data_IF_692027372729
#
_entry.id   IF_692027372729
#
_cell.length_a   1.000
_cell.length_b   1.000
_cell.length_c   1.000
_cell.angle_alpha   90.00
_cell.angle_beta   90.00
_cell.angle_gamma   90.00
#
_symmetry.space_group_name_H-M   'P 1'
#
loop_
_entity.id
_entity.type
_entity.pdbx_description
1 polymer ?
#
# COMPACT_ATOMS: atom_id res chain seq x y z
N UNK A 1 -28.72 10.66 58.24
CA UNK A 1 -28.97 9.73 56.88
C UNK A 1 -28.52 11.37 56.42
N UNK A 2 -27.14 11.05 56.56
CA UNK A 2 -26.35 11.87 55.78
C UNK A 2 -24.69 11.47 54.49
N UNK A 3 -24.53 10.00 55.00
CA UNK A 3 -23.48 9.28 54.66
C UNK A 3 -24.13 8.77 53.01
N UNK A 4 -25.26 7.84 52.59
CA UNK A 4 -25.42 7.50 51.89
C UNK A 4 -25.69 8.53 50.54
N UNK A 5 -25.74 9.52 50.47
CA UNK A 5 -25.92 10.80 49.62
C UNK A 5 -24.53 11.50 48.82
N UNK A 6 -23.85 10.99 49.86
CA UNK A 6 -21.94 11.56 49.80
C UNK A 6 -21.91 11.08 48.77
N UNK A 7 -22.02 9.60 48.75
CA UNK A 7 -21.31 8.52 48.02
C UNK A 7 -21.85 8.68 46.71
N UNK A 8 -22.84 8.66 46.71
CA UNK A 8 -23.93 8.81 45.63
C UNK A 8 -23.95 10.50 44.05
N UNK A 9 -23.20 11.41 45.06
CA UNK A 9 -23.13 12.55 44.29
C UNK A 9 -21.79 12.34 43.93
N UNK A 10 -20.35 11.50 44.63
CA UNK A 10 -19.11 11.72 44.00
C UNK A 10 -18.84 10.12 43.11
N UNK A 11 -19.77 9.58 43.28
CA UNK A 11 -19.88 8.67 42.09
C UNK A 11 -20.28 9.01 40.36
N UNK A 12 -21.30 10.14 40.63
CA UNK A 12 -22.28 10.86 39.74
C UNK A 12 -21.23 11.93 39.18
N UNK A 13 -20.23 12.23 39.59
CA UNK A 13 -19.27 13.12 39.44
C UNK A 13 -17.84 12.65 38.78
N UNK A 14 -17.84 11.25 38.97
CA UNK A 14 -16.85 10.46 38.35
C UNK A 14 -17.19 10.15 36.74
N UNK A 15 -17.91 9.65 36.66
CA UNK A 15 -18.65 9.58 35.13
C UNK A 15 -18.18 10.89 34.42
N UNK A 16 -17.90 11.80 34.15
CA UNK A 16 -17.28 13.14 33.17
C UNK A 16 -15.84 12.58 32.68
N UNK A 17 -15.37 12.52 33.81
CA UNK A 17 -13.79 12.41 33.83
C UNK A 17 -12.97 10.76 33.10
N UNK A 18 -14.40 10.37 32.55
CA UNK A 18 -13.47 9.60 31.81
C UNK A 18 -13.58 9.44 29.92
N UNK A 19 -14.52 10.56 29.44
CA UNK A 19 -14.58 10.71 28.46
C UNK A 19 -13.88 12.07 27.67
N UNK A 20 -12.62 12.01 28.49
CA UNK A 20 -11.74 13.10 28.25
C UNK A 20 -10.89 13.09 27.65
N UNK A 21 -10.12 11.29 26.95
CA UNK A 21 -8.94 11.24 26.07
C UNK A 21 -9.66 10.65 24.75
N UNK A 22 -10.67 11.57 23.70
CA UNK A 22 -10.58 11.72 22.15
C UNK A 22 -9.31 12.33 21.41
N UNK A 23 -8.32 11.14 21.76
CA UNK A 23 -7.42 12.06 20.91
C UNK A 23 -7.99 12.30 19.04
N UNK A 24 -7.94 13.31 18.44
CA UNK A 24 -7.91 13.34 17.25
C UNK A 24 -6.71 13.68 16.36
N UNK A 25 -6.71 12.33 15.76
CA UNK A 25 -5.58 12.36 14.90
C UNK A 25 -6.22 12.60 13.26
N UNK A 26 -5.21 14.21 13.50
CA UNK A 26 -5.72 14.93 12.20
C UNK A 26 -4.78 14.15 11.16
N UNK A 27 -5.03 13.24 9.92
CA UNK A 27 -4.82 13.17 8.77
C UNK A 27 -4.61 13.86 8.05
N UNK A 28 -3.19 13.82 7.34
CA UNK A 28 -3.65 15.04 6.42
C UNK A 28 -4.47 14.71 4.78
N UNK A 29 -5.48 15.54 4.16
CA UNK A 29 -5.91 14.90 3.76
C UNK A 29 -6.10 14.68 2.12
N UNK A 30 -4.88 13.62 2.06
CA UNK A 30 -4.28 13.06 0.22
C UNK A 30 -5.91 12.36 -0.23
N UNK A 31 -5.65 12.23 -1.18
CA UNK A 31 -6.91 11.17 -1.88
C UNK A 31 -6.99 9.98 -1.12
N UNK A 32 -6.03 9.35 -0.71
CA UNK A 32 -5.52 8.41 -0.15
C UNK A 32 -5.35 8.18 1.50
N UNK A 33 -6.08 7.26 2.85
CA UNK A 33 -5.11 7.74 3.64
C UNK A 33 -3.85 7.07 4.02
N UNK A 34 -2.52 7.52 4.77
CA UNK A 34 -1.20 7.10 5.15
C UNK A 34 -1.46 5.32 4.61
N UNK A 35 -2.22 5.00 5.62
CA UNK A 35 -2.21 3.39 5.86
C UNK A 35 -2.34 2.86 4.11
N UNK A 36 -3.40 3.35 3.42
CA UNK A 36 -3.77 2.69 1.74
C UNK A 36 -2.31 3.00 1.41
N UNK A 37 -1.90 4.02 1.21
CA UNK A 37 -0.56 4.41 0.22
C UNK A 37 0.37 2.62 0.47
N UNK A 38 0.84 3.02 2.36
CA UNK A 38 2.00 2.15 2.83
C UNK A 38 1.77 0.34 1.98
N UNK A 39 0.18 0.14 2.34
CA UNK A 39 -0.54 -1.06 1.69
C UNK A 39 0.01 -1.54 0.48
N UNK A 40 -0.21 -0.59 -0.57
CA UNK A 40 -0.34 -0.64 -1.80
C UNK A 40 1.44 -0.25 -1.77
N UNK A 41 1.93 -0.11 -1.64
CA UNK A 41 3.21 0.27 -2.06
C UNK A 41 3.74 -0.82 -1.34
N UNK A 42 3.63 -1.71 -0.63
CA UNK A 42 4.39 -2.92 0.28
C UNK A 42 3.84 -3.92 -0.93
N UNK A 43 2.48 -4.28 -1.22
CA UNK A 43 2.15 -5.23 -1.82
C UNK A 43 2.97 -4.63 -3.41
N UNK A 44 2.88 -3.95 -3.88
CA UNK A 44 3.97 -3.38 -5.38
C UNK A 44 5.40 -4.00 -5.44
N UNK A 45 5.77 -3.73 -3.94
CA UNK A 45 7.04 -4.01 -3.89
C UNK A 45 7.33 -5.50 -3.62
N UNK A 46 6.36 -6.31 -2.66
CA UNK A 46 6.87 -7.94 -2.54
C UNK A 46 6.77 -8.54 -4.21
N UNK A 47 5.82 -8.01 -4.91
CA UNK A 47 4.95 -8.35 -6.77
C UNK A 47 6.78 -8.37 -7.04
N UNK A 48 7.32 -7.05 -7.17
CA UNK A 48 8.35 -6.90 -7.79
C UNK A 48 9.88 -7.75 -7.92
N UNK A 49 9.45 -7.74 -5.94
CA UNK A 49 10.85 -8.78 -5.41
C UNK A 49 10.69 -10.05 -6.23
N UNK A 50 9.33 -10.53 -5.69
CA UNK A 50 9.48 -11.80 -6.44
C UNK A 50 9.71 -12.57 -7.84
N UNK A 51 9.85 -11.40 -8.89
CA UNK A 51 10.90 -11.40 -9.72
C UNK A 51 12.05 -11.46 -10.10
N UNK A 52 12.79 -11.04 -9.18
CA UNK A 52 14.35 -10.89 -8.82
C UNK A 52 15.10 -11.90 -9.32
N UNK A 53 14.57 -13.68 -8.74
CA UNK A 53 15.61 -14.10 -9.03
C UNK A 53 15.51 -14.86 -10.26
N UNK A 54 14.52 -15.00 -10.81
CA UNK A 54 14.22 -15.00 -12.32
C UNK A 54 14.90 -14.32 -13.46
N UNK A 55 15.03 -13.31 -12.87
CA UNK A 55 15.87 -12.10 -14.33
C UNK A 55 17.37 -11.35 -14.01
N UNK A 56 17.84 -12.32 -12.92
CA UNK A 56 19.49 -11.10 -12.02
C UNK A 56 20.03 -11.57 -13.33
N UNK A 57 20.44 -12.94 -14.08
CA UNK A 57 21.34 -13.14 -14.60
C UNK A 57 20.87 -12.51 -16.22
N UNK A 58 20.38 -11.82 -16.26
CA UNK A 58 19.51 -11.36 -17.74
C UNK A 58 20.07 -9.81 -17.59
N UNK A 59 19.76 -9.49 -16.52
CA UNK A 59 19.88 -7.81 -16.22
C UNK A 59 21.34 -7.41 -16.10
N UNK A 60 22.01 -8.09 -15.22
CA UNK A 60 23.82 -7.34 -15.23
C UNK A 60 24.48 -7.40 -16.13
N UNK A 61 24.77 -6.04 -16.04
CA UNK A 61 25.66 -4.90 -16.66
C UNK A 61 24.58 -4.48 -17.89
N UNK A 62 23.62 -4.45 -18.34
CA UNK A 62 22.41 -4.25 -19.03
C UNK A 62 22.07 -2.66 -18.78
N UNK A 63 21.64 -2.15 -20.30
CA UNK A 63 20.81 -1.34 -20.22
C UNK A 63 19.56 -1.48 -19.99
N UNK A 64 18.46 -1.16 -19.56
CA UNK A 64 17.15 -1.36 -19.48
C UNK A 64 16.50 -0.27 -19.60
N UNK A 65 15.69 -0.52 -20.41
CA UNK A 65 14.30 0.50 -20.44
C UNK A 65 13.33 0.05 -20.00
N UNK A 66 12.70 0.92 -19.16
CA UNK A 66 11.21 0.39 -18.72
C UNK A 66 9.91 0.62 -19.76
N UNK A 67 9.30 0.02 -19.81
CA UNK A 67 7.98 -0.05 -21.04
C UNK A 67 6.70 0.16 -19.90
N UNK A 68 6.46 0.90 -19.79
CA UNK A 68 5.09 1.20 -18.61
C UNK A 68 3.70 1.35 -19.49
N UNK A 69 3.85 1.72 -20.62
CA UNK A 69 2.71 2.42 -21.55
C UNK A 69 0.94 1.24 -21.49
N UNK A 70 1.61 0.04 -20.96
CA UNK A 70 0.46 -1.07 -20.34
C UNK A 70 -0.19 -0.61 -19.17
N UNK A 71 0.79 -0.20 -18.03
CA UNK A 71 0.52 -0.05 -17.04
C UNK A 71 -0.52 1.58 -16.76
N UNK A 72 -1.85 1.15 -16.23
CA UNK A 72 -2.49 2.32 -16.07
C UNK A 72 -2.71 2.35 -14.45
N UNK A 73 -2.48 3.30 -13.74
CA UNK A 73 -2.89 2.99 -12.80
C UNK A 73 -2.19 4.74 -12.12
N UNK A 74 -3.09 4.99 -10.82
CA UNK A 74 -2.73 6.01 -10.04
C UNK A 74 -0.97 6.23 -9.27
N UNK A 75 -0.69 4.76 -8.60
CA UNK A 75 0.44 4.72 -8.16
C UNK A 75 1.26 4.04 -9.30
N UNK A 76 1.25 3.95 -10.52
CA UNK A 76 1.95 3.77 -11.31
C UNK A 76 3.84 4.19 -11.50
N UNK A 77 3.95 6.00 -10.66
CA UNK A 77 5.11 6.14 -10.07
C UNK A 77 6.26 5.86 -9.56
N UNK A 78 4.69 4.61 -8.59
CA UNK A 78 6.03 4.51 -7.57
C UNK A 78 6.48 3.03 -8.03
N UNK A 79 5.23 2.40 -8.67
CA UNK A 79 5.94 1.03 -9.14
C UNK A 79 6.96 1.12 -9.94
N UNK A 80 7.46 2.02 -11.33
CA UNK A 80 7.97 1.89 -11.70
C UNK A 80 9.47 2.46 -10.98
N UNK A 81 9.50 3.25 -9.82
CA UNK A 81 10.42 3.30 -9.24
C UNK A 81 11.05 2.20 -8.22
N UNK A 82 10.25 1.30 -7.66
CA UNK A 82 10.47 -0.10 -6.84
C UNK A 82 11.26 -0.81 -8.32
N UNK A 83 10.52 -0.91 -9.85
CA UNK A 83 11.53 -1.29 -10.67
C UNK A 83 12.97 -1.29 -10.85
N UNK A 84 13.11 0.63 -10.67
CA UNK A 84 14.45 0.64 -10.84
C UNK A 84 15.18 0.48 -9.73
N UNK A 85 14.73 0.44 -8.78
CA UNK A 85 15.30 -0.19 -7.68
C UNK A 85 15.82 -1.84 -7.57
N UNK A 86 14.49 -2.35 -8.51
CA UNK A 86 15.20 -4.05 -8.51
C UNK A 86 16.42 -4.14 -9.82
N UNK A 87 16.15 -3.17 -10.93
CA UNK A 87 17.04 -3.09 -12.17
C UNK A 87 18.43 -2.70 -11.22
N UNK A 88 18.61 -1.50 -10.69
CA UNK A 88 20.04 -1.71 -9.86
C UNK A 88 20.44 -2.35 -8.73
N UNK A 89 19.52 -2.67 -8.42
CA UNK A 89 20.27 -4.05 -7.25
C UNK A 89 21.01 -4.82 -8.01
N UNK A 90 20.57 -5.51 -9.33
CA UNK A 90 20.79 -6.50 -10.24
C UNK A 90 21.81 -5.82 -11.25
N UNK A 91 22.13 -4.95 -10.88
CA UNK A 91 23.50 -4.57 -11.51
C UNK A 91 23.39 -3.77 -12.92
N UNK A 92 21.85 -3.84 -13.11
CA UNK A 92 21.75 -2.75 -14.52
C UNK A 92 21.44 -1.52 -14.29
N UNK A 93 21.69 -0.65 -15.35
CA UNK A 93 21.41 0.65 -15.48
C UNK A 93 19.68 1.04 -15.97
N UNK A 94 18.94 1.68 -14.93
CA UNK A 94 17.96 2.36 -15.81
C UNK A 94 17.77 2.98 -16.88
N UNK A 95 17.69 3.01 -18.00
CA UNK A 95 17.85 4.02 -19.18
C UNK A 95 16.16 4.52 -19.83
N UNK A 96 16.21 5.88 -20.55
CA UNK A 96 14.76 6.17 -21.61
C UNK A 96 15.17 4.96 -22.37
N UNK A 97 13.60 4.91 -22.85
CA UNK A 97 13.06 3.74 -23.87
C UNK A 97 13.62 4.71 -25.20
N UNK A 98 13.95 5.64 -25.52
CA UNK A 98 13.90 6.77 -26.79
C UNK A 98 15.85 6.82 -26.32
N UNK A 99 16.50 6.26 -27.51
CA UNK A 99 17.74 6.46 -28.07
C UNK A 99 18.15 7.76 -27.62
N UNK A 100 19.21 7.87 -26.38
CA UNK A 100 20.15 9.42 -26.73
C UNK A 100 21.50 9.18 -27.16
N UNK A 101 21.16 10.48 -27.49
CA UNK A 101 22.38 11.19 -28.70
C UNK A 101 23.39 11.51 -27.37
N UNK A 102 24.68 10.65 -27.39
CA UNK A 102 26.44 10.99 -26.44
C UNK A 102 27.23 11.61 -27.33
N UNK A 103 27.90 12.51 -27.43
CA UNK A 103 28.94 12.75 -27.71
C UNK A 103 30.18 12.18 -26.96
N UNK A 104 30.81 11.11 -27.79
CA UNK A 104 31.91 10.43 -27.74
C UNK A 104 33.08 11.15 -28.56
N UNK A 105 34.04 11.90 -28.23
CA UNK A 105 34.94 12.83 -28.99
C UNK A 105 34.36 13.74 -30.00
N UNK A 106 34.48 13.64 -31.20
CA UNK A 106 33.39 14.22 -32.61
C UNK A 106 32.38 13.46 -33.11
N UNK A 107 32.36 12.20 -32.60
CA UNK A 107 30.97 11.83 -33.01
C UNK A 107 29.77 11.85 -32.31
N UNK A 108 28.65 12.01 -32.35
CA UNK A 108 27.28 11.49 -32.04
C UNK A 108 27.39 10.21 -32.38
N UNK A 109 26.79 9.61 -30.81
CA UNK A 109 26.72 7.71 -30.95
C UNK A 109 25.33 8.11 -30.26
N UNK A 110 24.15 7.36 -31.31
CA UNK A 110 22.72 7.07 -30.86
C UNK A 110 23.16 5.51 -29.49
N UNK A 111 22.90 5.75 -28.39
CA UNK A 111 22.91 4.62 -27.04
C UNK A 111 21.71 4.72 -26.86
N UNK A 112 20.82 3.31 -27.62
CA UNK A 112 19.65 2.84 -26.63
C UNK A 112 19.73 1.48 -25.63
N UNK A 113 18.58 2.05 -25.38
CA UNK A 113 18.87 0.59 -24.36
C UNK A 113 19.15 -1.06 -24.82
N UNK A 114 19.75 -1.79 -24.00
CA UNK A 114 19.98 -3.29 -24.87
C UNK A 114 18.97 -4.08 -24.45
N UNK A 115 17.65 -3.78 -23.59
CA UNK A 115 16.67 -4.45 -23.25
C UNK A 115 16.00 -3.67 -22.41
N UNK A 116 14.44 -4.16 -23.22
CA UNK A 116 12.98 -3.23 -22.82
C UNK A 116 12.37 -4.66 -21.77
N UNK A 117 11.87 -3.85 -20.41
CA UNK A 117 10.99 -4.33 -19.90
C UNK A 117 9.97 -3.80 -19.91
N UNK A 118 9.11 -4.25 -20.27
CA UNK A 118 7.32 -4.31 -20.72
C UNK A 118 6.66 -4.11 -18.96
N UNK A 119 5.64 -3.40 -18.76
CA UNK A 119 4.98 -3.93 -17.68
C UNK A 119 3.76 -3.92 -17.62
N UNK A 120 2.57 -5.02 -17.42
CA UNK A 120 1.79 -5.40 -17.63
C UNK A 120 0.83 -5.54 -16.26
N UNK A 121 -0.16 -4.54 -15.63
CA UNK A 121 -0.60 -4.30 -14.72
C UNK A 121 -2.26 -5.52 -14.72
N UNK A 122 -2.50 -5.91 -13.15
CA UNK A 122 -3.42 -7.10 -13.53
C UNK A 122 -4.60 -6.46 -12.44
N UNK A 123 -3.89 -6.43 -11.99
CA UNK A 123 -4.80 -5.15 -10.01
C UNK A 123 -3.53 -4.54 -9.23
N UNK A 124 -3.76 -3.46 -8.81
CA UNK A 124 -3.67 -2.20 -7.83
C UNK A 124 -4.57 -2.28 -7.41
N UNK A 125 -4.78 -2.49 -5.93
CA UNK A 125 -5.69 -1.68 -5.00
C UNK A 125 -5.76 -2.22 -3.62
N UNK A 126 -6.88 -1.81 -2.91
CA UNK A 126 -7.03 -2.27 -1.42
C UNK A 126 -8.30 -2.81 -1.37
N UNK A 127 -8.32 -3.84 -0.50
CA UNK A 127 -10.22 -4.78 -0.33
C UNK A 127 -9.96 -4.66 1.38
N UNK A 128 -11.01 -3.87 1.62
CA UNK A 128 -11.53 -3.56 3.36
C UNK A 128 -12.26 -4.99 3.32
N UNK A 129 -12.60 -5.36 4.58
CA UNK A 129 -13.10 -6.47 5.31
C UNK A 129 -13.10 -6.00 6.50
N UNK A 130 -14.96 -5.91 6.94
CA UNK A 130 -14.90 -6.05 8.54
C UNK A 130 -15.79 -7.08 9.04
N UNK A 131 -15.27 -7.34 9.93
CA UNK A 131 -16.42 -8.09 10.71
C UNK A 131 -16.44 -7.61 11.98
N UNK A 132 -18.03 -7.75 12.49
CA UNK A 132 -18.67 -7.17 13.71
C UNK A 132 -19.63 -8.20 14.48
N UNK A 133 -18.96 -8.71 15.70
CA UNK A 133 -20.62 -9.01 15.99
C UNK A 133 -20.86 -8.36 17.41
N UNK A 134 -22.42 -8.10 17.58
CA UNK A 134 -22.63 -7.00 18.38
C UNK A 134 -24.14 -6.41 17.86
N UNK A 135 -24.58 -5.20 18.09
CA UNK A 135 -26.00 -4.47 17.95
C UNK A 135 -25.43 -4.08 16.24
N UNK A 136 -25.84 -4.42 15.06
CA UNK A 136 -25.52 -3.62 13.86
C UNK A 136 -26.25 -2.13 13.93
N UNK A 137 -25.90 -1.32 13.70
CA UNK A 137 -26.64 -0.05 13.65
C UNK A 137 -27.91 0.18 12.94
N UNK A 138 -28.71 0.66 13.84
CA UNK A 138 -30.03 0.57 13.47
C UNK A 138 -30.67 2.04 12.56
N UNK A 139 -31.95 1.81 11.89
CA UNK A 139 -32.04 3.23 11.19
C UNK A 139 -33.16 3.92 12.49
N UNK A 140 -33.08 4.72 12.68
CA UNK A 140 -33.54 5.35 13.97
C UNK A 140 -34.83 6.43 13.14
N UNK A 141 -36.03 6.27 13.45
CA UNK A 141 -36.88 7.48 12.45
C UNK A 141 -36.50 8.97 13.19
N UNK A 142 -36.47 9.96 12.11
CA UNK A 142 -36.48 11.90 12.83
C UNK A 142 -37.89 11.90 12.59
N UNK A 143 -38.20 12.13 14.08
CA UNK A 143 -39.48 12.89 14.37
C UNK A 143 -39.75 13.85 13.23
N UNK A 144 -40.99 14.04 12.52
CA UNK A 144 -41.62 15.11 12.05
C UNK A 144 -40.73 15.17 10.07
N UNK A 145 -39.80 14.19 9.98
CA UNK A 145 -39.18 14.33 8.71
C UNK A 145 -39.19 12.62 8.07
N UNK A 146 -39.11 12.98 6.75
CA UNK A 146 -39.05 11.91 6.08
C UNK A 146 -37.76 11.24 6.15
N UNK A 147 -36.36 11.80 7.10
CA UNK A 147 -35.05 11.27 6.95
C UNK A 147 -34.91 10.11 7.99
N UNK A 148 -33.84 9.45 7.76
CA UNK A 148 -33.73 8.56 8.65
C UNK A 148 -32.01 8.73 8.96
N UNK A 149 -32.32 8.62 10.25
CA UNK A 149 -30.58 8.66 11.65
C UNK A 149 -29.91 6.85 11.56
N UNK A 150 -28.91 6.92 11.40
CA UNK A 150 -28.56 5.37 11.69
C UNK A 150 -27.76 5.79 13.42
N UNK A 151 -27.87 4.84 14.37
CA UNK A 151 -27.65 4.79 14.99
C UNK A 151 -26.37 3.84 15.69
N UNK A 152 -25.58 4.68 15.72
CA UNK A 152 -24.18 3.89 16.32
C UNK A 152 -24.25 2.54 16.58
N UNK A 153 -23.51 1.46 15.83
CA UNK A 153 -23.06 0.51 16.14
C UNK A 153 -22.48 0.14 17.57
N UNK A 154 -23.17 -1.08 18.38
CA UNK A 154 -22.66 -1.08 19.73
C UNK A 154 -22.14 -3.02 19.16
N UNK A 155 -21.02 -2.75 18.80
CA UNK A 155 -20.18 -3.99 18.50
C UNK A 155 -18.65 -4.10 20.01
N UNK A 156 -19.69 -5.58 20.33
CA UNK A 156 -18.82 -6.35 21.72
C UNK A 156 -17.35 -6.74 21.08
N UNK A 157 -17.24 -7.01 19.95
CA UNK A 157 -16.33 -7.45 18.53
C UNK A 157 -16.04 -6.65 17.31
N UNK A 158 -15.33 -5.90 16.70
CA UNK A 158 -15.14 -5.30 15.67
C UNK A 158 -13.46 -5.77 15.45
N UNK A 159 -13.58 -6.08 13.75
CA UNK A 159 -12.35 -5.88 13.07
C UNK A 159 -12.48 -5.62 11.61
N UNK A 160 -11.95 -4.03 11.73
CA UNK A 160 -11.14 -3.62 10.12
C UNK A 160 -9.80 -3.99 9.95
N UNK A 161 -9.96 -4.98 8.61
CA UNK A 161 -8.99 -5.37 8.02
C UNK A 161 -8.91 -4.86 6.61
N UNK A 162 -7.38 -4.11 6.31
CA UNK A 162 -7.55 -3.82 5.43
C UNK A 162 -6.21 -4.15 4.52
N UNK A 163 -6.08 -4.78 3.26
CA UNK A 163 -5.42 -5.87 2.59
C UNK A 163 -5.11 -4.58 1.11
N UNK A 164 -3.41 -4.54 0.52
CA UNK A 164 -3.10 -4.44 -0.66
C UNK A 164 -2.86 -5.43 -1.31
N UNK A 165 -3.35 -5.10 -2.69
CA UNK A 165 -3.25 -6.53 -3.47
C UNK A 165 -2.60 -5.85 -5.02
N UNK A 166 -1.30 -6.18 -5.33
CA UNK A 166 -0.97 -5.87 -6.74
C UNK A 166 -0.77 -7.41 -7.11
N UNK A 167 -1.22 -7.34 -8.59
CA UNK A 167 -0.59 -8.63 -9.39
C UNK A 167 0.26 -7.80 -10.99
N UNK A 168 1.47 -7.99 -10.82
CA UNK A 168 1.95 -7.83 -12.25
C UNK A 168 2.29 -8.92 -13.19
N UNK A 169 2.51 -8.40 -14.49
CA UNK A 169 3.63 -9.35 -15.59
C UNK A 169 4.60 -8.76 -16.08
N UNK A 170 5.66 -9.19 -16.62
CA UNK A 170 6.74 -8.47 -17.05
C UNK A 170 7.37 -9.27 -18.32
N UNK A 171 7.35 -8.56 -19.56
CA UNK A 171 7.94 -9.14 -20.30
C UNK A 171 9.17 -8.33 -20.86
N UNK A 172 10.90 -8.85 -20.91
CA UNK A 172 11.77 -9.02 -21.54
C UNK A 172 11.89 -8.92 -22.66
N UNK A 173 12.09 -7.75 -23.66
CA UNK A 173 12.81 -8.20 -24.87
C UNK A 173 13.83 -7.16 -25.66
N UNK A 174 14.21 -7.41 -26.79
CA UNK A 174 15.53 -7.13 -27.08
C UNK A 174 14.78 -6.05 -28.08
N UNK A 175 15.42 -4.73 -28.21
CA UNK A 175 14.50 -3.74 -28.45
C UNK A 175 14.62 -3.62 -30.48
N UNK A 176 15.79 -4.11 -30.77
CA UNK A 176 16.57 -4.16 -32.17
C UNK A 176 15.77 -5.09 -32.56
N UNK A 177 15.45 -6.57 -32.27
CA UNK A 177 14.98 -7.80 -33.19
C UNK A 177 14.01 -7.88 -32.60
N UNK A 178 13.06 -7.54 -31.82
CA UNK A 178 11.67 -7.55 -30.94
C UNK A 178 11.83 -8.70 -30.41
N UNK A 179 12.15 -9.32 -30.34
CA UNK A 179 12.40 -11.16 -29.96
C UNK A 179 12.30 -11.02 -27.90
N UNK A 180 11.32 -11.64 -27.60
CA UNK A 180 11.02 -12.00 -26.53
C UNK A 180 11.80 -12.84 -25.58
N UNK A 181 12.86 -12.67 -24.57
CA UNK A 181 13.62 -13.22 -24.24
C UNK A 181 13.13 -13.73 -22.43
N UNK A 182 12.14 -13.23 -21.90
CA UNK A 182 12.10 -13.98 -20.52
C UNK A 182 10.34 -13.09 -20.34
N UNK A 183 9.58 -13.80 -19.98
CA UNK A 183 8.17 -13.07 -19.31
C UNK A 183 8.05 -13.63 -18.35
N UNK A 184 7.44 -13.07 -17.25
CA UNK A 184 6.87 -13.72 -15.79
C UNK A 184 5.64 -14.53 -16.01
N UNK A 185 5.39 -15.25 -14.67
CA UNK A 185 4.33 -15.10 -14.52
C UNK A 185 3.51 -14.36 -13.95
N UNK A 186 2.19 -14.27 -13.53
CA UNK A 186 2.08 -13.30 -12.60
C UNK A 186 2.33 -13.41 -11.21
N UNK A 187 3.07 -12.21 -10.84
CA UNK A 187 3.74 -11.57 -9.54
C UNK A 187 2.78 -11.07 -8.85
N UNK A 188 2.66 -11.72 -7.52
CA UNK A 188 1.53 -11.62 -6.56
C UNK A 188 2.42 -10.56 -5.74
N UNK A 189 1.82 -9.88 -5.15
CA UNK A 189 2.02 -9.29 -4.03
C UNK A 189 0.92 -8.81 -2.82
N UNK A 190 1.38 -8.92 -1.83
CA UNK A 190 0.43 -8.55 -0.39
C UNK A 190 0.52 -7.77 0.51
N UNK A 191 -0.46 -7.06 1.33
CA UNK A 191 0.04 -6.86 2.32
C UNK A 191 -0.89 -6.44 3.05
N UNK A 192 -1.36 -6.22 4.87
CA UNK A 192 -2.16 -6.46 5.25
C UNK A 192 -2.14 -5.56 6.41
N UNK A 193 -3.41 -4.84 7.10
CA UNK A 193 -2.91 -4.02 8.12
C UNK A 193 -4.28 -4.17 9.00
N UNK A 194 -4.58 -4.39 10.21
CA UNK A 194 -5.94 -5.35 10.67
C UNK A 194 -5.67 -4.64 12.59
N UNK A 195 -7.05 -3.64 12.41
CA UNK A 195 -7.98 -3.18 13.62
C UNK A 195 -8.68 -3.88 14.60
N UNK A 196 -8.61 -4.17 15.74
CA UNK A 196 -9.43 -4.64 16.39
C UNK A 196 -10.19 -3.38 17.63
N UNK A 197 -11.65 -3.89 17.80
CA UNK A 197 -11.74 -3.11 18.93
C UNK A 197 -12.75 -4.32 19.77
N UNK A 198 -12.78 -3.73 20.65
CA UNK A 198 -13.23 -4.87 21.98
C UNK A 198 -13.90 -3.84 22.70
N UNK A 199 -15.03 -4.02 23.19
CA UNK A 199 -16.07 -3.62 23.84
C UNK A 199 -16.30 -2.03 24.19
N UNK A 200 -15.95 -1.61 23.13
CA UNK A 200 -15.40 0.14 23.03
C UNK A 200 -14.12 0.72 23.56
N UNK A 201 -13.45 -0.59 24.07
CA UNK A 201 -11.95 -0.26 24.11
C UNK A 201 -10.89 -0.66 22.81
N UNK A 202 -10.28 0.35 22.36
CA UNK A 202 -10.02 0.37 20.79
C UNK A 202 -9.67 1.54 20.10
N UNK A 203 -8.98 1.77 18.61
CA UNK A 203 -8.64 0.13 18.13
C UNK A 203 -7.16 0.51 18.85
N UNK A 204 -6.94 -1.35 18.59
CA UNK A 204 -5.69 -1.76 19.13
C UNK A 204 -5.21 -2.76 17.41
N UNK A 205 -4.30 -2.09 16.93
CA UNK A 205 -3.56 -2.59 16.39
C UNK A 205 -2.98 -3.87 16.52
N UNK A 206 -3.17 -5.21 16.25
CA UNK A 206 -2.77 -6.21 16.60
C UNK A 206 -1.92 -7.22 15.36
N UNK A 207 -2.04 -6.34 13.98
CA UNK A 207 -1.09 -6.86 13.37
C UNK A 207 -0.93 -6.11 11.70
N UNK A 208 0.25 -5.69 11.35
CA UNK A 208 0.84 -4.77 10.63
C UNK A 208 1.65 -5.69 9.57
N UNK A 209 1.68 -5.26 8.69
CA UNK A 209 2.23 -6.01 7.67
C UNK A 209 2.98 -4.94 6.28
N UNK A 210 2.93 -3.84 7.19
CA UNK A 210 3.12 -2.86 6.00
C UNK A 210 4.34 -1.99 6.77
N UNK A 211 4.86 -2.21 8.01
CA UNK A 211 5.95 -1.70 7.90
C UNK A 211 7.14 -2.69 7.77
N UNK A 212 8.28 -2.27 6.92
CA UNK A 212 9.81 -2.93 7.14
C UNK A 212 10.24 -3.76 8.26
N UNK A 213 10.30 -5.08 8.61
CA UNK A 213 11.32 -5.18 9.66
C UNK A 213 12.00 -4.59 9.95
N UNK A 214 12.75 -4.54 10.54
CA UNK A 214 14.09 -3.58 10.93
C UNK A 214 15.26 -3.86 10.15
N UNK A 215 15.08 -4.13 9.15
CA UNK A 215 16.50 -4.71 8.26
C UNK A 215 16.48 -3.20 7.23
N UNK A 216 15.96 -2.14 7.37
CA UNK A 216 16.26 -0.84 6.25
C UNK A 216 17.25 0.37 7.03
N UNK A 217 17.36 0.15 7.96
CA UNK A 217 18.46 0.88 8.94
C UNK A 217 19.98 0.59 8.73
N UNK A 218 20.33 -0.78 8.36
CA UNK A 218 21.41 -0.97 7.89
C UNK A 218 21.70 -0.27 6.54
N UNK A 219 21.66 -0.04 5.77
CA UNK A 219 22.23 0.00 4.55
C UNK A 219 22.32 1.17 4.16
N UNK A 220 22.90 2.37 5.11
CA UNK A 220 23.16 3.97 4.59
C UNK A 220 24.94 4.09 5.67
N UNK A 221 25.68 2.51 5.94
CA UNK A 221 26.97 3.19 6.13
C UNK A 221 27.89 2.82 4.92
#
# INVERSE_FOLDING_TARGET
MTFRSLTFAALLCALPALTACTGEIRETTSARAATEQLLISTAAQRAVKSYEPSVARLLKGKRVAIDDQYFVSVDKPYVVSAIRNLLQRNGATAVPLAPEKVKRGDKEVSVGPDLVMEIRSGALGIKDKDFGFGIPPLPLPIPNSNLTSQSPGLYFIFRDKQEGWAKFQFWLYDPQTKTYLAQSADLWGRSYYSKWTFFAIGPLDFSEDIYPEEELVETFN
#
